data_IF_938453119981
#
_entry.id   IF_938453119981
#
_cell.length_a   1.000
_cell.length_b   1.000
_cell.length_c   1.000
_cell.angle_alpha   90.00
_cell.angle_beta   90.00
_cell.angle_gamma   90.00
#
_symmetry.space_group_name_H-M   'P 1'
#
loop_
_entity.id
_entity.type
_entity.pdbx_description
1 polymer ?
#
# COMPACT_ATOMS: atom_id res chain seq x y z
N UNK A 1 45.20 6.25 -16.31
CA UNK A 1 44.42 6.98 -14.98
C UNK A 1 44.02 5.84 -14.44
N UNK A 2 44.42 6.17 -12.68
CA UNK A 2 44.29 4.90 -11.72
C UNK A 2 42.41 5.45 -11.43
N UNK A 3 41.60 4.63 -12.36
CA UNK A 3 40.22 4.40 -11.80
C UNK A 3 39.80 4.66 -10.28
N UNK A 4 39.39 5.21 -9.46
CA UNK A 4 39.12 5.88 -8.50
C UNK A 4 38.14 4.84 -8.08
N UNK A 5 38.03 4.49 -7.11
CA UNK A 5 36.90 3.67 -6.32
C UNK A 5 35.39 4.67 -6.29
N UNK A 6 36.29 5.58 -6.70
CA UNK A 6 34.11 6.90 -6.65
C UNK A 6 34.19 6.68 -7.87
N UNK A 7 34.90 6.64 -8.86
CA UNK A 7 34.29 6.69 -10.61
C UNK A 7 33.94 5.63 -11.08
N UNK A 8 34.16 3.98 -10.59
CA UNK A 8 33.50 3.13 -10.38
C UNK A 8 32.29 2.88 -10.11
N UNK A 9 31.96 3.60 -8.70
CA UNK A 9 30.76 3.93 -8.44
C UNK A 9 29.97 4.59 -9.06
N UNK A 10 30.31 6.16 -9.54
CA UNK A 10 29.45 6.88 -10.16
C UNK A 10 29.16 5.83 -11.61
N UNK A 11 29.82 4.92 -12.56
CA UNK A 11 30.05 4.66 -13.60
C UNK A 11 28.88 3.27 -13.32
N UNK A 12 29.11 2.48 -12.45
CA UNK A 12 28.05 1.70 -12.12
C UNK A 12 26.55 1.69 -11.13
N UNK A 13 25.80 3.22 -10.47
CA UNK A 13 25.01 3.57 -10.83
C UNK A 13 24.69 4.08 -11.97
N UNK A 14 24.86 4.53 -13.18
CA UNK A 14 24.62 5.57 -13.77
C UNK A 14 24.08 4.51 -15.15
N UNK A 15 25.25 3.15 -15.08
CA UNK A 15 24.44 1.79 -15.68
C UNK A 15 23.26 1.40 -15.30
N UNK A 16 22.96 0.94 -14.17
CA UNK A 16 21.54 0.57 -13.70
C UNK A 16 20.48 1.56 -14.33
N UNK A 17 20.57 2.56 -14.43
CA UNK A 17 19.99 3.88 -14.92
C UNK A 17 19.81 3.88 -16.37
N UNK A 18 20.82 3.34 -16.70
CA UNK A 18 20.74 3.03 -18.60
C UNK A 18 19.71 1.94 -18.54
N UNK A 19 19.18 1.26 -17.99
CA UNK A 19 18.48 -0.28 -18.30
C UNK A 19 16.88 0.52 -18.40
N UNK A 20 16.10 -0.40 -19.28
CA UNK A 20 14.67 0.02 -19.54
C UNK A 20 13.81 -0.07 -18.28
N UNK A 21 13.52 0.71 -17.82
CA UNK A 21 12.31 1.34 -16.50
C UNK A 21 13.31 0.79 -15.51
N UNK A 22 14.03 1.38 -14.85
CA UNK A 22 15.31 1.66 -13.73
C UNK A 22 14.54 1.66 -12.64
N UNK A 23 14.37 0.48 -11.80
CA UNK A 23 13.86 0.54 -10.39
C UNK A 23 14.99 1.74 -9.20
N UNK A 24 14.60 2.08 -8.33
CA UNK A 24 15.55 2.79 -7.23
C UNK A 24 16.44 2.09 -7.18
N UNK A 25 17.76 2.94 -6.80
CA UNK A 25 18.87 1.51 -6.69
C UNK A 25 19.10 1.89 -5.18
N UNK A 26 18.87 0.64 -4.45
CA UNK A 26 19.13 0.81 -3.15
C UNK A 26 20.44 -0.01 -2.56
N UNK A 27 20.60 1.14 -1.90
CA UNK A 27 22.33 0.98 -1.29
C UNK A 27 22.49 -0.44 -0.87
N UNK A 28 21.43 -1.13 0.03
CA UNK A 28 21.65 -2.41 -0.08
C UNK A 28 21.61 -3.22 -0.77
N UNK A 29 21.28 -3.41 -1.48
CA UNK A 29 21.14 -4.25 -2.99
C UNK A 29 22.43 -3.83 -3.94
N UNK A 30 22.58 -2.45 -3.75
CA UNK A 30 23.92 -2.21 -4.48
C UNK A 30 25.15 -2.94 -4.13
N UNK A 31 25.37 -3.10 -2.62
CA UNK A 31 26.33 -3.51 -1.92
C UNK A 31 26.35 -5.03 -1.53
N UNK A 32 25.08 -5.58 -2.08
CA UNK A 32 24.93 -7.03 -1.66
C UNK A 32 25.85 -7.54 -3.79
N UNK A 33 25.37 -7.00 -4.83
CA UNK A 33 25.81 -7.08 -5.93
C UNK A 33 27.10 -6.71 -6.28
N UNK A 34 27.50 -5.53 -5.54
CA UNK A 34 29.37 -4.87 -6.03
C UNK A 34 29.70 -5.36 -4.93
N UNK A 35 29.79 -6.35 -4.49
CA UNK A 35 31.04 -6.33 -2.90
C UNK A 35 32.38 -6.56 -3.37
N UNK A 36 33.39 -6.55 -3.98
CA UNK A 36 34.60 -6.17 -4.36
C UNK A 36 34.74 -4.53 -4.10
N UNK A 37 33.58 -3.79 -4.78
CA UNK A 37 33.56 -2.47 -4.96
C UNK A 37 33.38 -1.68 -3.47
N UNK A 38 32.67 -2.67 -2.98
CA UNK A 38 31.79 -1.82 -1.55
C UNK A 38 32.91 -2.51 -0.56
N UNK A 39 34.04 -3.24 -0.82
CA UNK A 39 35.25 -3.47 0.48
C UNK A 39 36.33 -2.42 -0.02
N UNK A 40 36.53 -2.00 -1.12
CA UNK A 40 36.96 -0.71 -1.76
C UNK A 40 36.93 0.42 -1.19
N UNK A 41 35.28 0.71 -1.21
CA UNK A 41 34.70 2.10 -1.15
C UNK A 41 34.69 2.57 0.62
N UNK A 42 34.31 0.86 1.29
CA UNK A 42 34.50 1.08 3.02
C UNK A 42 36.10 0.57 3.26
N UNK A 43 36.76 0.88 2.67
CA UNK A 43 38.43 0.74 3.01
C UNK A 43 39.02 2.55 2.98
N UNK A 44 38.20 3.24 1.98
CA UNK A 44 38.72 4.67 1.56
C UNK A 44 37.88 5.72 2.67
N UNK A 45 36.01 5.43 2.26
CA UNK A 45 35.68 6.41 2.92
C UNK A 45 35.32 5.54 3.94
N UNK A 46 35.07 4.56 5.14
CA UNK A 46 34.49 4.03 5.77
C UNK A 46 33.12 3.45 6.00
N UNK A 47 32.21 3.89 4.58
CA UNK A 47 30.89 3.32 4.15
C UNK A 47 30.47 3.30 3.20
N UNK A 48 29.22 3.19 2.51
CA UNK A 48 28.92 3.09 1.30
C UNK A 48 28.16 4.87 1.15
N UNK A 49 27.75 4.96 2.54
CA UNK A 49 26.91 6.20 1.96
C UNK A 49 28.20 7.28 1.96
N UNK A 50 28.84 7.27 2.54
CA UNK A 50 29.96 8.36 3.08
C UNK A 50 30.79 8.43 1.36
N UNK A 51 30.39 7.18 0.84
CA UNK A 51 31.35 7.47 -0.68
C UNK A 51 30.10 8.04 -1.41
N UNK A 52 29.01 7.57 -1.17
CA UNK A 52 28.21 8.67 -2.41
C UNK A 52 27.81 9.85 -1.94
N UNK A 53 28.30 10.34 -0.28
CA UNK A 53 28.31 11.79 -0.32
C UNK A 53 29.52 12.72 -0.70
N UNK A 54 31.23 11.77 -0.70
CA UNK A 54 32.34 12.16 -1.36
C UNK A 54 32.37 12.02 -3.01
N UNK A 55 31.02 11.39 -3.44
CA UNK A 55 30.98 11.54 -5.12
C UNK A 55 30.40 12.68 -5.69
N UNK A 56 29.56 13.50 -4.64
CA UNK A 56 29.26 15.36 -5.01
C UNK A 56 28.32 14.45 -5.36
N UNK A 57 27.33 16.15 -5.01
CA UNK A 57 25.37 15.84 -5.67
C UNK A 57 24.95 16.72 -7.38
N UNK A 58 26.14 16.30 -7.54
CA UNK A 58 26.52 16.79 -8.89
C UNK A 58 26.27 15.79 -9.56
N UNK A 59 27.11 14.32 -9.14
CA UNK A 59 27.56 13.54 -10.09
C UNK A 59 26.22 11.97 -9.23
N UNK A 60 26.21 11.78 -7.92
CA UNK A 60 25.00 11.08 -7.55
C UNK A 60 24.29 12.27 -6.49
N UNK A 61 23.06 11.73 -6.33
CA UNK A 61 22.10 11.96 -4.99
C UNK A 61 21.33 10.83 -4.13
N UNK A 62 21.32 11.23 -3.00
CA UNK A 62 20.22 9.87 -2.51
C UNK A 62 18.75 10.51 -2.35
N UNK A 63 18.11 9.09 -3.06
CA UNK A 63 16.62 9.50 -3.34
C UNK A 63 15.58 9.28 -2.57
N UNK A 64 15.83 8.28 -1.55
CA UNK A 64 15.36 8.10 -0.08
C UNK A 64 16.29 7.47 0.78
N UNK A 65 16.27 8.34 1.84
CA UNK A 65 16.86 8.60 3.25
C UNK A 65 16.21 7.53 4.02
N UNK A 66 15.03 6.51 3.75
CA UNK A 66 14.58 6.06 5.07
C UNK A 66 15.54 5.04 5.37
N UNK A 67 15.51 4.95 6.89
CA UNK A 67 16.60 3.43 7.17
C UNK A 67 15.94 2.49 6.35
N UNK A 68 16.85 1.36 6.13
CA UNK A 68 17.02 0.49 5.01
C UNK A 68 16.46 0.29 3.71
N UNK A 69 16.16 1.44 3.27
CA UNK A 69 15.51 1.73 2.18
C UNK A 69 16.14 2.89 1.07
N UNK A 70 17.43 2.84 1.51
CA UNK A 70 18.37 4.31 1.32
C UNK A 70 18.45 3.96 -0.16
N UNK A 71 17.77 4.99 -1.21
CA UNK A 71 18.41 4.47 -2.62
C UNK A 71 19.20 5.89 -2.67
N UNK A 72 19.65 5.76 -3.80
CA UNK A 72 20.93 6.40 -4.85
C UNK A 72 20.42 6.56 -6.50
N UNK A 73 20.34 7.62 -6.75
CA UNK A 73 20.61 7.89 -8.44
C UNK A 73 21.08 9.31 -9.05
N UNK A 74 21.44 9.36 -10.02
CA UNK A 74 21.93 10.37 -10.62
C UNK A 74 21.50 11.71 -10.79
N UNK A 75 22.82 12.49 -10.62
CA UNK A 75 21.95 13.76 -10.11
C UNK A 75 20.75 14.30 -11.54
N UNK A 76 21.13 13.84 -12.56
CA UNK A 76 20.11 14.33 -13.80
C UNK A 76 18.79 13.60 -13.71
N UNK A 77 18.79 12.66 -12.68
CA UNK A 77 16.83 11.83 -12.88
C UNK A 77 16.74 12.29 -11.19
N UNK A 78 17.57 12.44 -10.20
CA UNK A 78 17.69 12.15 -8.93
C UNK A 78 16.18 13.02 -8.38
N UNK A 79 15.66 14.16 -8.89
CA UNK A 79 14.71 14.69 -8.47
C UNK A 79 13.54 14.10 -9.04
N UNK A 80 13.18 14.03 -10.16
CA UNK A 80 12.20 13.15 -10.91
C UNK A 80 12.08 11.84 -9.87
N UNK A 81 13.03 10.91 -9.98
CA UNK A 81 13.43 9.80 -8.76
C UNK A 81 12.34 9.81 -7.41
N UNK A 82 12.73 11.19 -7.47
CA UNK A 82 12.56 11.50 -5.49
C UNK A 82 11.06 11.95 -5.55
N UNK A 83 10.51 12.75 -6.53
CA UNK A 83 9.23 13.07 -6.44
C UNK A 83 8.21 11.38 -6.92
N UNK A 84 8.62 10.47 -7.77
CA UNK A 84 7.99 9.54 -8.05
C UNK A 84 8.30 8.48 -6.84
N UNK A 85 9.28 8.16 -6.34
CA UNK A 85 9.39 7.55 -4.94
C UNK A 85 8.60 8.33 -3.79
N UNK A 86 8.33 9.79 -3.71
CA UNK A 86 7.21 10.02 -2.76
C UNK A 86 5.71 9.94 -3.00
N UNK A 87 5.11 10.04 -4.45
CA UNK A 87 3.84 9.74 -4.96
C UNK A 87 3.63 8.20 -4.74
N UNK A 88 4.54 7.28 -4.95
CA UNK A 88 4.24 6.05 -4.53
C UNK A 88 4.10 5.85 -3.39
N UNK A 89 4.54 6.20 -2.04
CA UNK A 89 4.92 6.05 -0.84
C UNK A 89 3.51 6.36 -0.15
N UNK A 90 3.46 8.15 -1.29
CA UNK A 90 1.71 9.05 -0.88
C UNK A 90 0.58 8.12 -1.35
N UNK A 91 0.92 6.93 -2.37
CA UNK A 91 -0.10 6.07 -3.05
C UNK A 91 -0.44 4.99 -2.12
N UNK A 92 0.85 4.73 -2.01
CA UNK A 92 0.91 3.13 -0.55
C UNK A 92 -0.12 3.46 0.58
N UNK A 93 0.36 4.61 1.30
CA UNK A 93 -0.06 4.89 2.47
C UNK A 93 -2.05 5.21 2.19
N UNK A 94 -2.06 5.91 0.80
CA UNK A 94 -3.72 5.94 1.11
C UNK A 94 -4.18 4.89 0.71
N UNK A 95 -3.92 3.50 0.04
CA UNK A 95 -4.36 2.91 -0.81
C UNK A 95 -5.03 1.63 1.30
N UNK A 96 -3.40 1.87 1.78
CA UNK A 96 -3.53 1.29 3.47
C UNK A 96 -4.50 1.50 3.89
N UNK A 97 -4.75 3.04 4.05
CA UNK A 97 -6.16 3.37 4.55
C UNK A 97 -7.40 3.16 3.94
N UNK A 98 -7.51 2.88 2.88
CA UNK A 98 -8.75 2.59 2.14
C UNK A 98 -8.96 1.11 2.55
N UNK A 99 -8.31 0.21 2.55
CA UNK A 99 -8.68 -0.91 3.47
C UNK A 99 -8.63 -1.14 4.91
N UNK A 100 -8.00 0.17 5.35
CA UNK A 100 -8.84 0.23 6.86
C UNK A 100 -10.11 0.51 7.40
N UNK A 101 -10.15 1.71 6.61
CA UNK A 101 -12.08 1.76 6.28
C UNK A 101 -12.68 0.90 6.40
N UNK A 102 -12.56 -0.09 5.73
CA UNK A 102 -13.55 -1.17 5.02
C UNK A 102 -14.27 -2.03 6.77
N UNK A 103 -15.29 -2.21 6.19
CA UNK A 103 -16.18 -3.41 7.14
C UNK A 103 -15.15 -4.43 7.90
N UNK A 104 -15.64 -4.54 9.10
CA UNK A 104 -14.74 -5.64 9.66
C UNK A 104 -14.70 -6.93 9.18
N UNK A 105 -16.04 -7.25 8.70
CA UNK A 105 -16.15 -8.59 8.20
C UNK A 105 -15.73 -8.65 7.08
N UNK A 106 -15.79 -7.94 5.75
CA UNK A 106 -14.20 -7.77 4.65
C UNK A 106 -13.51 -7.43 4.75
N UNK A 107 -12.64 -7.12 5.71
CA UNK A 107 -11.42 -7.31 5.86
C UNK A 107 -11.18 -8.52 6.81
N UNK A 108 -11.93 -8.87 7.32
CA UNK A 108 -11.36 -10.49 8.16
C UNK A 108 -11.59 -11.71 7.08
N UNK A 109 -12.68 -11.56 6.38
CA UNK A 109 -12.82 -12.21 4.87
C UNK A 109 -11.63 -12.59 3.74
N UNK A 110 -10.79 -11.54 4.06
CA UNK A 110 -9.40 -11.64 3.12
C UNK A 110 -8.33 -12.12 4.07
N UNK A 111 -8.06 -12.22 5.52
CA UNK A 111 -7.48 -12.34 6.12
C UNK A 111 -7.51 -14.04 7.11
N UNK A 112 -9.08 -14.16 7.25
CA UNK A 112 -9.29 -15.44 7.71
C UNK A 112 -8.73 -16.77 7.64
N UNK A 113 -7.83 -17.76 8.21
CA UNK A 113 -7.71 -18.86 8.01
C UNK A 113 -8.82 -19.88 7.59
N UNK A 114 -8.43 -20.76 6.37
CA UNK A 114 -9.51 -22.00 5.89
C UNK A 114 -9.21 -23.47 6.48
N UNK A 115 -9.74 -23.94 6.45
CA UNK A 115 -9.02 -25.24 6.27
C UNK A 115 -9.43 -25.69 4.94
N UNK A 116 -8.81 -27.26 4.89
CA UNK A 116 -8.56 -28.10 3.80
C UNK A 116 -9.99 -27.75 2.86
N UNK A 117 -10.67 -27.34 1.75
CA UNK A 117 -12.05 -27.27 1.26
C UNK A 117 -12.32 -26.47 1.42
N UNK A 118 -12.30 -25.52 2.56
CA UNK A 118 -13.12 -24.28 3.18
C UNK A 118 -12.57 -23.50 1.52
N UNK A 119 -14.00 -22.61 1.81
CA UNK A 119 -13.73 -21.18 0.72
C UNK A 119 -14.50 -20.25 1.69
N UNK A 120 -13.89 -18.77 1.54
CA UNK A 120 -14.94 -17.84 1.95
C UNK A 120 -15.44 -16.87 1.13
N UNK A 121 -16.76 -16.64 1.50
CA UNK A 121 -17.68 -16.36 0.53
C UNK A 121 -18.09 -15.08 1.48
N UNK A 122 -18.41 -14.15 0.96
CA UNK A 122 -19.13 -12.39 1.72
C UNK A 122 -20.16 -12.20 0.92
N UNK A 123 -20.99 -11.38 1.66
CA UNK A 123 -22.30 -10.65 1.01
C UNK A 123 -22.11 -9.70 0.63
N UNK A 124 -22.61 -9.47 -0.59
CA UNK A 124 -21.71 -8.16 -1.55
C UNK A 124 -23.12 -7.05 -1.24
N UNK A 125 -24.61 -7.41 -0.63
CA UNK A 125 -25.11 -6.58 0.06
C UNK A 125 -25.11 -6.26 1.17
N UNK A 126 -25.41 -5.27 2.08
CA UNK A 126 -25.49 -4.97 3.54
C UNK A 126 -26.72 -5.98 4.34
N UNK A 127 -25.89 -6.09 5.67
CA UNK A 127 -25.07 -5.96 6.07
C UNK A 127 -23.96 -6.98 5.62
N UNK A 128 -22.84 -6.83 5.67
CA UNK A 128 -21.73 -7.36 4.91
C UNK A 128 -21.33 -8.43 6.22
N UNK A 129 -21.65 -9.85 5.62
CA UNK A 129 -20.89 -10.84 6.50
C UNK A 129 -20.21 -11.77 5.39
N UNK A 130 -19.23 -12.22 6.07
CA UNK A 130 -18.51 -13.51 5.73
C UNK A 130 -19.01 -15.01 6.39
N UNK A 131 -18.69 -16.07 5.69
CA UNK A 131 -18.93 -17.11 5.67
C UNK A 131 -17.78 -18.15 5.72
N UNK A 132 -17.64 -19.20 5.67
CA UNK A 132 -16.44 -20.20 5.42
C UNK A 132 -18.21 -21.43 4.80
N UNK A 133 -17.46 -21.81 3.35
CA UNK A 133 -18.53 -22.54 2.79
C UNK A 133 -17.15 -23.78 2.37
N UNK A 134 -17.39 -25.00 2.46
CA UNK A 134 -17.24 -25.91 2.20
C UNK A 134 -17.74 -26.61 0.63
N UNK A 135 -19.13 -26.24 0.37
CA UNK A 135 -20.06 -26.93 -0.90
C UNK A 135 -20.24 -25.44 -1.30
N UNK A 136 -19.87 -25.11 -2.65
CA UNK A 136 -20.65 -23.83 -3.27
C UNK A 136 -21.30 -23.77 -3.17
N UNK A 137 -22.69 -24.83 -3.14
CA UNK A 137 -24.14 -24.57 -3.64
C UNK A 137 -24.80 -24.03 -2.41
N UNK A 138 -23.64 -24.07 -1.33
CA UNK A 138 -24.32 -23.32 0.08
C UNK A 138 -24.37 -22.03 -0.42
N UNK A 139 -24.35 -20.84 -0.58
CA UNK A 139 -23.68 -19.73 -1.08
C UNK A 139 -24.90 -18.91 -1.54
N UNK A 140 -25.43 -18.08 -0.65
CA UNK A 140 -26.31 -17.25 -1.36
C UNK A 140 -26.29 -16.41 -2.04
N UNK A 141 -27.55 -16.10 -2.95
CA UNK A 141 -27.19 -15.18 -4.20
C UNK A 141 -26.53 -13.41 -3.87
N UNK A 142 -26.62 -13.64 -2.59
CA UNK A 142 -26.41 -12.15 -2.52
C UNK A 142 -24.51 -12.27 -1.87
N UNK A 143 -24.20 -13.28 -1.92
CA UNK A 143 -22.47 -13.74 -1.49
C UNK A 143 -21.35 -14.11 -2.68
N UNK A 144 -20.82 -13.61 -3.04
CA UNK A 144 -19.65 -14.18 -3.41
C UNK A 144 -18.06 -14.90 -3.17
N UNK A 145 -17.85 -15.78 -3.28
CA UNK A 145 -16.52 -16.64 -3.15
C UNK A 145 -15.59 -15.69 -3.15
N UNK A 146 -14.52 -15.42 -2.85
CA UNK A 146 -13.14 -14.65 -2.47
C UNK A 146 -12.46 -16.02 -2.81
N UNK A 147 -11.55 -15.72 -4.40
CA UNK A 147 -10.53 -16.51 -4.35
C UNK A 147 -9.40 -16.79 -3.51
N UNK A 148 -8.99 -17.72 -3.50
CA UNK A 148 -7.59 -18.06 -2.76
C UNK A 148 -6.63 -16.68 -2.86
N UNK A 149 -6.30 -16.75 -4.30
CA UNK A 149 -5.17 -15.78 -4.81
C UNK A 149 -5.45 -14.48 -4.51
N UNK A 150 -6.72 -14.20 -3.98
CA UNK A 150 -7.31 -12.56 -3.46
C UNK A 150 -6.87 -12.43 -1.79
N UNK A 151 -6.82 -13.57 -1.85
CA UNK A 151 -6.83 -13.73 0.23
C UNK A 151 -5.53 -13.56 0.58
N UNK A 152 -5.20 -13.36 2.08
CA UNK A 152 -3.44 -13.55 2.83
C UNK A 152 -4.36 -14.40 4.33
N UNK A 153 -4.74 -15.38 4.38
CA UNK A 153 -4.67 -16.60 5.08
C UNK A 153 -3.63 -16.17 6.51
N UNK A 154 -4.47 -15.80 7.59
CA UNK A 154 -3.55 -15.61 8.72
C UNK A 154 -2.75 -14.44 9.13
N UNK A 155 -2.34 -13.43 8.19
CA UNK A 155 -2.38 -12.16 8.22
C UNK A 155 -2.87 -11.51 9.45
N UNK A 156 -2.28 -11.15 10.38
CA UNK A 156 -2.74 -9.96 11.67
C UNK A 156 -2.94 -8.98 10.88
N UNK A 157 -4.23 -8.31 11.20
CA UNK A 157 -4.62 -6.75 10.57
C UNK A 157 -3.55 -5.47 11.91
N UNK A 158 -4.08 -5.84 13.03
CA UNK A 158 -3.23 -5.36 13.98
C UNK A 158 -1.78 -5.56 13.93
N UNK A 159 -1.09 -5.84 13.40
CA UNK A 159 0.06 -6.02 13.04
C UNK A 159 0.83 -5.69 11.53
N UNK A 160 -0.01 -5.54 10.85
CA UNK A 160 0.05 -5.69 9.62
C UNK A 160 0.64 -4.55 9.36
N UNK A 161 1.58 -4.32 8.19
CA UNK A 161 2.37 -3.48 7.45
C UNK A 161 1.45 -2.35 6.51
N UNK A 162 1.70 -0.83 6.72
CA UNK A 162 1.47 -0.42 5.08
C UNK A 162 1.46 -1.00 4.19
N UNK A 163 2.37 -1.96 3.45
CA UNK A 163 2.89 -2.33 2.38
C UNK A 163 1.64 -3.93 2.54
N UNK A 164 1.27 -4.21 3.36
CA UNK A 164 0.85 -5.49 3.49
C UNK A 164 -0.96 -4.95 3.47
N UNK A 165 -1.44 -4.25 4.05
CA UNK A 165 -2.44 -3.68 3.90
C UNK A 165 -3.06 -2.63 2.21
N UNK A 166 -1.97 -2.23 1.74
CA UNK A 166 -1.93 -1.46 0.78
C UNK A 166 -2.25 -2.99 -0.72
N UNK A 167 -1.25 -4.40 -0.35
CA UNK A 167 -1.65 -5.65 -0.62
C UNK A 167 -2.76 -5.93 -0.63
N UNK A 168 -3.57 -5.93 0.24
CA UNK A 168 -4.99 -6.29 0.62
C UNK A 168 -6.26 -5.61 0.12
N UNK A 169 -5.98 -4.18 0.15
CA UNK A 169 -6.73 -3.43 -0.89
C UNK A 169 -6.69 -3.78 -2.54
N UNK A 170 -5.36 -3.87 -3.15
CA UNK A 170 -5.12 -4.35 -4.31
C UNK A 170 -5.71 -5.55 -4.97
N UNK A 171 -5.45 -6.29 -4.09
CA UNK A 171 -6.51 -7.81 -3.78
C UNK A 171 -8.01 -7.58 -3.99
N UNK A 172 -8.45 -6.70 -3.04
CA UNK A 172 -9.48 -6.39 -3.57
C UNK A 172 -10.24 -5.88 -4.15
N UNK A 173 -9.95 -4.92 -4.79
CA UNK A 173 -9.59 -4.38 -6.50
C UNK A 173 -9.37 -5.19 -7.26
N UNK A 174 -8.77 -6.26 -7.33
CA UNK A 174 -9.03 -7.47 -8.69
C UNK A 174 -9.91 -8.41 -7.62
N UNK A 175 -10.13 -8.94 -6.94
CA UNK A 175 -11.12 -9.44 -6.81
C UNK A 175 -12.86 -8.78 -7.32
N UNK A 176 -12.96 -7.47 -7.01
CA UNK A 176 -14.14 -6.99 -7.24
C UNK A 176 -14.41 -6.59 -8.59
N UNK A 177 -13.30 -6.62 -9.99
CA UNK A 177 -12.93 -6.41 -10.98
C UNK A 177 -13.36 -7.84 -11.80
N UNK A 178 -13.11 -8.87 -10.97
CA UNK A 178 -13.24 -10.03 -11.50
C UNK A 178 -14.61 -10.87 -11.24
N UNK A 179 -15.02 -10.33 -10.46
CA UNK A 179 -16.75 -10.63 -9.76
C UNK A 179 -17.50 -9.72 -10.37
N UNK A 180 -17.21 -8.56 -11.15
CA UNK A 180 -18.11 -7.52 -11.81
C UNK A 180 -18.60 -7.12 -9.91
N UNK A 181 -18.31 -6.76 -8.93
CA UNK A 181 -18.43 -5.99 -7.96
C UNK A 181 -17.90 -4.31 -8.24
N UNK A 182 -18.60 -3.38 -7.89
CA UNK A 182 -17.51 -2.02 -8.16
C UNK A 182 -16.99 -2.41 -6.19
N UNK A 183 -15.85 -1.52 -5.97
CA UNK A 183 -14.61 -1.91 -5.01
C UNK A 183 -15.63 -0.95 -4.02
N UNK A 184 -15.82 0.39 -4.00
CA UNK A 184 -16.47 1.78 -3.49
C UNK A 184 -17.78 1.15 -2.85
N UNK A 185 -18.72 -0.63 -3.32
CA UNK A 185 -19.62 -1.34 -2.73
C UNK A 185 -19.59 -0.93 -1.10
N UNK A 186 -18.55 -1.67 -0.84
CA UNK A 186 -17.69 -1.77 0.05
C UNK A 186 -17.41 -0.66 1.13
N UNK A 187 -16.83 0.47 0.79
CA UNK A 187 -16.25 1.56 1.26
C UNK A 187 -17.29 2.70 2.02
N UNK A 188 -18.45 2.24 1.50
CA UNK A 188 -19.83 3.34 2.02
C UNK A 188 -20.07 2.55 3.48
N UNK A 189 -18.97 3.49 4.43
CA UNK A 189 -19.61 3.13 5.98
C UNK A 189 -21.13 2.73 6.24
N UNK A 190 -20.97 1.72 7.62
CA UNK A 190 -22.05 1.99 7.75
C UNK A 190 -22.03 3.39 8.48
N UNK A 191 -23.24 3.69 8.63
CA UNK A 191 -23.03 4.93 9.50
C UNK A 191 -22.99 4.86 10.92
N UNK A 192 -21.57 4.88 10.96
CA UNK A 192 -20.84 4.93 12.24
C UNK A 192 -21.25 5.82 12.94
N UNK A 193 -21.60 6.83 13.02
CA UNK A 193 -22.18 8.15 13.65
C UNK A 193 -23.97 8.15 13.62
N UNK A 194 -24.45 8.97 14.67
CA UNK A 194 -25.69 8.97 14.74
C UNK A 194 -26.24 10.20 13.76
N UNK A 195 -24.96 11.17 13.36
CA UNK A 195 -25.07 12.19 12.23
C UNK A 195 -25.13 11.30 10.58
N UNK A 196 -24.79 10.42 10.10
CA UNK A 196 -24.56 9.17 9.13
C UNK A 196 -25.88 8.87 9.26
N UNK A 197 -26.38 8.27 10.14
CA UNK A 197 -27.47 7.72 10.29
C UNK A 197 -28.65 8.27 10.02
N UNK A 198 -29.02 9.83 10.12
CA UNK A 198 -29.96 10.71 10.29
C UNK A 198 -29.78 11.15 8.95
N UNK A 199 -28.63 11.07 8.49
CA UNK A 199 -28.54 11.83 6.61
C UNK A 199 -28.82 10.45 6.06
N UNK A 200 -28.35 9.27 6.65
CA UNK A 200 -28.85 8.10 5.78
C UNK A 200 -30.44 8.19 5.77
N UNK A 201 -31.20 8.01 6.64
CA UNK A 201 -32.67 7.97 6.71
C UNK A 201 -33.59 8.75 6.06
N UNK A 202 -33.19 10.22 5.55
CA UNK A 202 -33.67 11.26 5.20
C UNK A 202 -33.97 10.77 3.61
N UNK A 203 -34.94 11.16 3.04
CA UNK A 203 -35.64 11.42 1.20
C UNK A 203 -34.49 11.74 0.79
N UNK A 204 -33.91 11.47 -0.30
CA UNK A 204 -33.35 12.65 -1.24
C UNK A 204 -33.70 14.17 -1.66
N UNK A 205 -34.92 14.44 -1.27
CA UNK A 205 -35.37 15.29 -1.37
C UNK A 205 -35.14 16.40 -0.26
N UNK A 206 -34.80 15.84 0.70
CA UNK A 206 -34.97 16.59 2.13
C UNK A 206 -33.17 16.88 2.11
N UNK A 207 -32.36 16.18 1.61
CA UNK A 207 -31.36 16.18 2.03
C UNK A 207 -30.46 17.79 1.80
N UNK A 208 -30.65 17.88 0.79
CA UNK A 208 -30.45 19.42 0.52
C UNK A 208 -30.97 20.63 1.32
N UNK A 209 -32.21 20.67 2.01
CA UNK A 209 -32.79 21.22 3.28
C UNK A 209 -32.46 21.12 4.45
N UNK A 210 -31.85 20.32 4.74
CA UNK A 210 -31.84 19.70 5.84
C UNK A 210 -30.47 20.87 6.51
N UNK A 211 -30.74 21.64 7.43
CA UNK A 211 -29.72 22.73 8.20
C UNK A 211 -29.97 22.09 9.40
N UNK A 212 -28.53 21.26 9.78
CA UNK A 212 -27.75 20.96 11.32
C UNK A 212 -27.16 21.76 11.67
N UNK A 213 -27.24 22.44 12.86
CA UNK A 213 -27.02 23.55 14.03
C UNK A 213 -25.06 22.94 13.98
N UNK A 214 -24.44 23.16 13.79
CA UNK A 214 -22.66 22.80 14.08
C UNK A 214 -22.53 22.30 16.14
N UNK A 215 -23.17 22.31 16.66
CA UNK A 215 -23.10 22.46 17.97
C UNK A 215 -23.90 20.83 17.95
N UNK A 216 -25.37 20.43 17.28
CA UNK A 216 -26.19 19.42 17.23
C UNK A 216 -25.01 18.47 16.14
N UNK A 217 -24.39 18.83 14.92
CA UNK A 217 -24.04 18.12 14.59
C UNK A 217 -22.57 17.12 15.20
N UNK A 218 -21.97 18.48 16.08
CA UNK A 218 -20.59 17.95 16.59
C UNK A 218 -21.08 16.78 18.33
N UNK A 219 -22.27 17.22 18.50
CA UNK A 219 -23.23 16.08 19.15
C UNK A 219 -23.13 14.63 18.65
N UNK A 220 -23.82 14.66 17.21
CA UNK A 220 -24.29 13.32 16.48
C UNK A 220 -22.93 12.76 16.15
N UNK A 221 -21.96 13.83 15.80
CA UNK A 221 -20.57 13.24 15.34
C UNK A 221 -20.11 12.25 16.74
N UNK A 222 -20.12 12.54 17.92
CA UNK A 222 -19.54 12.20 19.54
C UNK A 222 -20.10 10.60 19.74
N UNK A 223 -21.28 10.69 18.98
CA UNK A 223 -22.27 9.54 19.34
C UNK A 223 -22.02 8.27 17.84
N UNK A 224 -21.87 7.08 18.55
CA UNK A 224 -21.73 5.82 17.55
C UNK A 224 -22.97 4.94 18.16
#
# INVERSE_FOLDING_TARGET
MADTALERLIAAVGAHYDAPNPTPLLLSSFGQRNKPLLADLKAEFGSLMAAVRAAGEDNIRVVDATSGREAVAPASIATTLQQQIQTDTASQRRDANLFDCLPAAVKLAFCVRTEAGEQVAIDTVRPFRFTKVTTPELIRPTQRIIGEEYRRPGLTLRTASVTEREALWRNLISWAEATGIEPNTFQQGEATTALARLIAAQPADIIPRLIIPADIAQILLKHS
#
